data_IF_175406678577
#
_entry.id   IF_175406678577
#
_cell.length_a   1.000
_cell.length_b   1.000
_cell.length_c   1.000
_cell.angle_alpha   90.00
_cell.angle_beta   90.00
_cell.angle_gamma   90.00
#
_symmetry.space_group_name_H-M   'P 1'
#
loop_
_entity.id
_entity.type
_entity.pdbx_description
1 polymer ?
#
# COMPACT_ATOMS: atom_id res chain seq x y z
N UNK A 1 -36.64 -30.47 -7.07
CA UNK A 1 -35.45 -30.49 -7.90
C UNK A 1 -35.99 -29.57 -8.77
N UNK A 2 -34.47 -28.36 -8.69
CA UNK A 2 -34.87 -27.08 -9.17
C UNK A 2 -33.84 -27.56 -10.46
N UNK A 3 -34.51 -27.40 -11.48
CA UNK A 3 -33.58 -27.37 -12.92
C UNK A 3 -33.67 -26.39 -13.09
N UNK A 4 -32.30 -25.46 -12.24
CA UNK A 4 -31.94 -24.14 -12.67
C UNK A 4 -31.91 -24.60 -14.44
N UNK A 5 -32.23 -23.72 -14.92
CA UNK A 5 -31.64 -23.63 -16.72
C UNK A 5 -30.95 -22.98 -16.89
N UNK A 6 -30.17 -23.44 -17.39
CA UNK A 6 -28.59 -22.10 -17.02
C UNK A 6 -28.56 -21.20 -17.68
N UNK A 7 -28.87 -19.35 -17.40
CA UNK A 7 -29.22 -18.63 -18.35
C UNK A 7 -27.71 -18.24 -18.96
N UNK A 8 -28.14 -17.59 -19.90
CA UNK A 8 -26.85 -17.28 -21.35
C UNK A 8 -26.41 -15.80 -21.04
N UNK A 9 -27.01 -15.09 -20.46
CA UNK A 9 -26.72 -13.66 -19.70
C UNK A 9 -27.47 -13.65 -18.07
N UNK A 10 -27.10 -12.51 -17.41
CA UNK A 10 -27.56 -12.34 -16.39
C UNK A 10 -29.03 -12.17 -16.64
N UNK A 11 -30.08 -12.47 -15.83
CA UNK A 11 -31.40 -12.12 -16.45
C UNK A 11 -31.70 -10.28 -15.84
N UNK A 12 -32.78 -9.53 -16.17
CA UNK A 12 -32.80 -8.71 -15.95
C UNK A 12 -34.09 -8.44 -14.77
N UNK A 13 -33.18 -7.61 -13.77
CA UNK A 13 -33.48 -7.33 -12.39
C UNK A 13 -35.12 -6.78 -12.43
N UNK A 14 -35.95 -7.20 -11.36
CA UNK A 14 -37.36 -6.09 -11.52
C UNK A 14 -37.31 -4.81 -10.81
N UNK A 15 -36.13 -4.41 -10.21
CA UNK A 15 -35.73 -2.99 -9.89
C UNK A 15 -34.90 -2.15 -11.06
N UNK A 16 -34.45 -3.13 -12.01
CA UNK A 16 -34.11 -2.55 -13.34
C UNK A 16 -32.03 -1.87 -13.26
N UNK A 17 -31.64 -1.94 -12.11
CA UNK A 17 -30.60 -1.89 -11.70
C UNK A 17 -29.29 -2.18 -12.83
N UNK A 18 -29.67 -3.42 -13.19
CA UNK A 18 -28.79 -4.14 -14.07
C UNK A 18 -28.93 -3.41 -15.51
N UNK A 19 -30.29 -3.22 -16.12
CA UNK A 19 -30.90 -2.71 -17.13
C UNK A 19 -30.05 -2.15 -18.32
N UNK A 20 -28.34 -1.47 -18.23
CA UNK A 20 -27.97 -1.06 -19.01
C UNK A 20 -26.71 -2.47 -19.54
N UNK A 21 -26.25 -2.88 -18.46
CA UNK A 21 -25.44 -4.52 -18.63
C UNK A 21 -25.98 -5.19 -19.17
N UNK A 22 -27.63 -5.55 -19.14
CA UNK A 22 -28.72 -6.60 -19.78
C UNK A 22 -28.92 -6.36 -21.37
N UNK A 23 -29.16 -4.78 -21.12
CA UNK A 23 -29.23 -4.52 -23.06
C UNK A 23 -28.09 -4.85 -23.77
N UNK A 24 -26.94 -4.58 -23.09
CA UNK A 24 -25.65 -4.37 -23.95
C UNK A 24 -25.11 -6.33 -24.37
N UNK A 25 -25.39 -7.09 -23.04
CA UNK A 25 -25.58 -8.29 -23.29
C UNK A 25 -26.36 -8.94 -23.83
N UNK A 26 -27.50 -8.45 -24.20
CA UNK A 26 -28.95 -9.07 -24.76
C UNK A 26 -28.39 -8.37 -26.36
N UNK A 27 -28.07 -7.46 -27.01
CA UNK A 27 -27.84 -6.58 -27.94
C UNK A 27 -26.58 -7.96 -28.68
N UNK A 28 -25.93 -8.28 -27.92
CA UNK A 28 -24.71 -8.56 -28.45
C UNK A 28 -24.96 -10.36 -28.63
N UNK A 29 -25.95 -11.06 -27.64
CA UNK A 29 -26.23 -12.30 -27.78
C UNK A 29 -27.18 -12.36 -28.59
N UNK A 30 -28.06 -11.11 -29.12
CA UNK A 30 -29.04 -11.19 -30.40
C UNK A 30 -28.16 -11.28 -31.75
N UNK A 31 -27.37 -10.21 -31.57
CA UNK A 31 -26.75 -9.82 -33.15
C UNK A 31 -26.24 -11.50 -33.46
N UNK A 32 -25.09 -11.94 -32.05
CA UNK A 32 -24.38 -13.34 -32.31
C UNK A 32 -25.32 -14.39 -33.23
N UNK A 33 -26.81 -14.78 -32.58
CA UNK A 33 -27.71 -15.51 -33.06
C UNK A 33 -28.63 -15.04 -34.46
N UNK A 34 -28.23 -13.93 -35.22
CA UNK A 34 -28.59 -12.98 -36.18
C UNK A 34 -29.77 -12.82 -36.08
N UNK A 35 -30.30 -12.54 -34.57
CA UNK A 35 -31.70 -12.08 -34.42
C UNK A 35 -31.76 -10.41 -34.09
N UNK A 36 -30.62 -9.27 -33.72
CA UNK A 36 -30.31 -8.26 -33.01
C UNK A 36 -31.61 -7.01 -34.11
N UNK A 37 -32.26 -7.58 -35.55
CA UNK A 37 -32.95 -6.93 -36.27
C UNK A 37 -34.09 -7.26 -35.60
N UNK A 38 -34.59 -8.24 -34.81
CA UNK A 38 -36.14 -8.61 -34.42
C UNK A 38 -36.15 -7.38 -33.37
N UNK A 39 -35.62 -6.70 -32.84
CA UNK A 39 -35.78 -5.88 -32.07
C UNK A 39 -35.85 -4.55 -32.54
N UNK A 40 -35.24 -4.21 -33.33
CA UNK A 40 -35.42 -2.73 -34.17
C UNK A 40 -37.03 -1.95 -34.69
N UNK A 41 -37.20 -1.45 -34.62
CA UNK A 41 -38.39 -0.37 -35.35
C UNK A 41 -38.57 -0.99 -36.81
N UNK A 42 -39.98 -1.05 -37.04
CA UNK A 42 -40.02 -1.28 -38.81
C UNK A 42 -39.21 -2.87 -39.39
N UNK A 43 -38.34 -3.55 -38.41
CA UNK A 43 -38.18 -4.59 -38.88
C UNK A 43 -38.78 -5.45 -39.71
N UNK A 44 -37.92 -6.33 -40.74
CA UNK A 44 -38.72 -7.33 -41.22
C UNK A 44 -38.37 -8.69 -41.09
N UNK A 45 -38.07 -9.35 -40.11
CA UNK A 45 -37.69 -10.51 -39.65
C UNK A 45 -38.78 -11.35 -39.78
N UNK A 46 -38.96 -12.36 -39.84
CA UNK A 46 -39.22 -13.29 -39.68
C UNK A 46 -40.34 -14.18 -38.56
N UNK A 47 -41.57 -14.39 -38.38
CA UNK A 47 -42.67 -15.02 -37.52
C UNK A 47 -41.18 -15.63 -36.64
N UNK A 48 -40.90 -16.45 -37.18
CA UNK A 48 -39.69 -17.83 -36.83
C UNK A 48 -38.78 -16.84 -35.68
N UNK A 49 -38.11 -15.85 -36.22
CA UNK A 49 -37.06 -15.00 -35.65
C UNK A 49 -37.53 -14.35 -34.73
N UNK A 50 -38.41 -13.55 -34.74
CA UNK A 50 -39.45 -13.00 -33.69
C UNK A 50 -39.70 -14.19 -32.66
N UNK A 51 -40.10 -15.61 -33.02
CA UNK A 51 -40.33 -16.35 -31.84
C UNK A 51 -38.89 -16.53 -30.77
N UNK A 52 -37.90 -16.86 -31.69
CA UNK A 52 -36.92 -17.08 -31.20
C UNK A 52 -36.17 -16.34 -30.30
N UNK A 53 -36.11 -14.71 -31.02
CA UNK A 53 -35.81 -13.64 -30.13
C UNK A 53 -36.74 -13.21 -28.35
N UNK A 54 -38.02 -14.12 -29.09
CA UNK A 54 -39.40 -13.64 -27.56
C UNK A 54 -38.68 -14.72 -26.72
N UNK A 55 -38.28 -15.65 -26.58
CA UNK A 55 -38.15 -16.94 -26.37
C UNK A 55 -36.91 -16.33 -25.18
N UNK A 56 -36.07 -16.25 -26.17
CA UNK A 56 -35.11 -15.84 -25.52
C UNK A 56 -34.65 -14.49 -24.90
N UNK A 57 -35.57 -13.34 -24.94
CA UNK A 57 -36.20 -12.41 -23.81
C UNK A 57 -36.50 -12.78 -23.12
N UNK A 58 -37.53 -13.33 -22.63
CA UNK A 58 -38.41 -13.89 -21.33
C UNK A 58 -37.82 -14.94 -20.64
N UNK A 59 -36.95 -15.25 -21.71
CA UNK A 59 -35.50 -16.16 -20.44
C UNK A 59 -35.19 -15.87 -19.24
N UNK A 60 -34.53 -14.26 -19.72
CA UNK A 60 -33.40 -13.57 -19.63
C UNK A 60 -34.36 -12.56 -18.37
N UNK A 61 -35.55 -12.45 -18.48
CA UNK A 61 -36.22 -11.63 -17.57
C UNK A 61 -36.55 -12.54 -15.88
N UNK A 62 -36.34 -11.38 -15.08
CA UNK A 62 -37.08 -11.74 -13.89
C UNK A 62 -38.41 -12.06 -13.50
N UNK A 63 -38.82 -13.02 -12.85
CA UNK A 63 -40.33 -13.77 -13.24
C UNK A 63 -41.26 -12.58 -12.82
N UNK A 64 -41.55 -11.79 -11.70
CA UNK A 64 -42.26 -10.59 -12.21
C UNK A 64 -42.14 -10.08 -13.17
N UNK A 65 -41.43 -9.43 -13.88
CA UNK A 65 -41.37 -8.98 -15.65
C UNK A 65 -42.12 -9.62 -16.36
N UNK A 66 -41.78 -11.20 -16.28
CA UNK A 66 -42.53 -12.20 -17.43
C UNK A 66 -43.91 -12.43 -16.98
N UNK A 67 -44.65 -12.41 -15.74
CA UNK A 67 -45.63 -12.43 -15.73
C UNK A 67 -46.54 -10.64 -15.85
N UNK A 68 -45.63 -9.47 -15.58
CA UNK A 68 -46.12 -8.38 -16.21
C UNK A 68 -46.46 -8.05 -17.72
N UNK A 69 -45.59 -8.59 -18.55
CA UNK A 69 -45.28 -8.60 -20.21
C UNK A 69 -46.20 -9.83 -20.74
N UNK A 70 -47.02 -10.45 -19.66
CA UNK A 70 -47.27 -12.31 -20.33
C UNK A 70 -47.88 -12.45 -21.37
N UNK A 71 -48.71 -10.76 -21.77
CA UNK A 71 -49.30 -10.71 -23.24
C UNK A 71 -48.87 -10.56 -24.46
N UNK A 72 -47.63 -9.74 -24.16
CA UNK A 72 -46.84 -9.28 -25.06
C UNK A 72 -46.20 -10.19 -26.36
N UNK A 73 -46.93 -10.21 -27.70
CA UNK A 73 -46.03 -11.40 -28.03
C UNK A 73 -44.83 -10.95 -29.37
N UNK A 74 -44.74 -9.67 -29.61
CA UNK A 74 -43.63 -9.28 -30.56
C UNK A 74 -42.25 -8.88 -29.60
N UNK A 75 -40.78 -9.09 -30.28
CA UNK A 75 -39.86 -8.56 -29.12
C UNK A 75 -39.43 -7.59 -29.32
N UNK A 76 -40.02 -6.80 -30.41
CA UNK A 76 -39.66 -4.69 -30.31
C UNK A 76 -40.54 -4.41 -29.74
N UNK A 77 -41.87 -4.94 -29.02
CA UNK A 77 -42.56 -4.18 -28.49
C UNK A 77 -42.21 -4.58 -27.05
N UNK A 78 -41.69 -5.29 -26.66
CA UNK A 78 -41.06 -5.90 -25.52
C UNK A 78 -39.85 -5.19 -24.80
N UNK A 79 -39.15 -5.10 -26.02
CA UNK A 79 -38.10 -4.51 -26.10
C UNK A 79 -37.86 -2.87 -25.99
N UNK A 80 -39.13 -2.34 -26.31
CA UNK A 80 -39.52 -0.88 -26.69
C UNK A 80 -40.29 -0.47 -25.24
N UNK A 81 -41.01 -1.62 -24.30
CA UNK A 81 -41.43 -1.36 -23.00
C UNK A 81 -40.63 -1.52 -22.10
N UNK A 82 -39.61 -2.18 -22.11
CA UNK A 82 -38.00 -2.21 -21.19
C UNK A 82 -37.46 -1.36 -21.58
N UNK A 83 -37.29 -0.31 -22.61
CA UNK A 83 -36.71 0.43 -22.88
C UNK A 83 -37.51 1.84 -21.86
N UNK A 84 -38.74 1.80 -22.55
CA UNK A 84 -39.64 2.78 -21.30
C UNK A 84 -39.44 3.26 -20.28
N UNK A 85 -39.62 1.56 -19.65
CA UNK A 85 -39.76 1.62 -18.20
C UNK A 85 -38.02 1.58 -17.61
N UNK A 86 -37.52 1.83 -18.33
CA UNK A 86 -35.66 1.18 -17.13
C UNK A 86 -34.53 2.65 -18.03
N UNK A 87 -34.71 3.60 -19.21
CA UNK A 87 -33.91 4.26 -19.75
C UNK A 87 -33.37 4.92 -18.56
N UNK A 88 -34.29 5.41 -17.72
CA UNK A 88 -34.21 6.52 -16.43
C UNK A 88 -33.33 6.30 -15.73
N UNK A 89 -32.68 4.51 -15.48
CA UNK A 89 -31.34 4.07 -15.05
C UNK A 89 -29.97 5.01 -15.37
N UNK A 90 -30.03 5.20 -16.84
CA UNK A 90 -28.99 6.23 -17.39
C UNK A 90 -28.75 7.64 -16.65
N UNK A 91 -30.25 8.29 -16.13
CA UNK A 91 -30.10 9.63 -15.70
C UNK A 91 -29.82 9.59 -14.15
N UNK A 92 -29.78 7.96 -13.12
CA UNK A 92 -29.67 7.86 -12.17
C UNK A 92 -27.86 7.54 -11.85
N UNK A 93 -27.24 6.80 -13.13
CA UNK A 93 -25.86 6.24 -13.15
C UNK A 93 -25.12 7.66 -13.54
N UNK A 94 -25.70 8.49 -14.21
CA UNK A 94 -24.79 8.80 -14.91
C UNK A 94 -24.19 10.11 -13.98
N UNK A 95 -25.13 11.09 -13.43
CA UNK A 95 -24.83 12.09 -12.44
C UNK A 95 -23.65 11.38 -11.19
N UNK A 96 -23.89 10.54 -11.01
CA UNK A 96 -23.04 9.51 -10.39
C UNK A 96 -21.63 9.14 -10.98
N UNK A 97 -21.66 8.68 -11.76
CA UNK A 97 -20.34 8.13 -12.71
C UNK A 97 -19.92 9.37 -12.95
N UNK A 98 -20.09 10.67 -13.11
CA UNK A 98 -19.73 12.15 -13.72
C UNK A 98 -19.28 12.53 -12.13
N UNK A 99 -19.63 12.54 -10.67
CA UNK A 99 -19.15 12.49 -8.94
C UNK A 99 -18.05 12.12 -9.16
N UNK A 100 -18.12 10.62 -9.30
CA UNK A 100 -17.12 9.70 -8.98
C UNK A 100 -15.45 10.01 -9.98
N UNK A 101 -15.76 10.59 -10.90
CA UNK A 101 -15.04 11.00 -11.81
C UNK A 101 -14.47 12.02 -11.86
N UNK A 102 -15.05 13.27 -11.26
CA UNK A 102 -14.52 14.37 -10.89
C UNK A 102 -13.44 14.21 -9.86
N UNK A 103 -14.30 13.76 -8.77
CA UNK A 103 -13.31 13.30 -7.07
C UNK A 103 -12.41 12.16 -7.43
N UNK A 104 -12.17 11.39 -8.44
CA UNK A 104 -11.01 10.42 -8.22
C UNK A 104 -9.80 11.00 -8.54
N UNK A 105 -9.27 10.38 -7.22
CA UNK A 105 -7.67 10.60 -6.77
C UNK A 105 -7.35 9.66 -6.88
N UNK A 106 -5.26 9.77 -6.95
CA UNK A 106 -4.54 8.12 -7.00
C UNK A 106 -4.27 8.30 -5.48
N UNK A 107 -4.17 10.02 -4.83
CA UNK A 107 -3.83 9.25 -3.12
C UNK A 107 -4.86 8.33 -2.31
N UNK A 108 -6.17 8.57 -3.23
CA UNK A 108 -7.52 7.88 -2.02
C UNK A 108 -6.99 6.25 -2.15
N UNK A 109 -6.16 5.73 -3.01
CA UNK A 109 -6.45 4.25 -3.45
C UNK A 109 -4.68 3.73 -2.61
N UNK A 110 -4.31 2.79 -2.22
CA UNK A 110 -3.22 1.84 -1.53
C UNK A 110 -2.21 1.44 -3.02
N UNK A 111 -2.64 0.81 -3.76
CA UNK A 111 -1.79 1.20 -5.18
C UNK A 111 -2.24 1.58 -6.45
N UNK A 112 -1.58 2.06 -7.45
CA UNK A 112 -1.57 1.99 -8.36
C UNK A 112 -2.65 0.69 -9.30
N UNK A 113 -2.64 -0.35 -8.90
CA UNK A 113 -2.80 -0.78 -9.73
C UNK A 113 -5.40 -0.81 -9.25
N UNK A 114 -5.20 -0.60 -7.71
CA UNK A 114 -6.34 -0.17 -7.18
C UNK A 114 -7.35 1.37 -7.77
N UNK A 115 -6.19 1.82 -8.09
CA UNK A 115 -6.67 3.32 -8.87
C UNK A 115 -7.19 3.06 -10.24
N UNK A 116 -6.34 2.23 -10.73
CA UNK A 116 -6.62 1.79 -12.07
C UNK A 116 -7.68 1.13 -12.42
N UNK A 117 -8.10 0.60 -11.68
CA UNK A 117 -9.60 -1.11 -11.40
C UNK A 117 -10.80 -0.24 -11.48
N UNK A 118 -10.55 1.32 -10.21
CA UNK A 118 -11.58 2.45 -10.56
C UNK A 118 -12.20 3.10 -11.46
N UNK A 119 -10.34 3.72 -11.99
CA UNK A 119 -10.57 4.80 -13.60
C UNK A 119 -11.24 3.92 -14.48
N UNK A 120 -11.06 2.33 -15.09
CA UNK A 120 -11.48 1.83 -15.61
C UNK A 120 -13.25 1.49 -15.52
N UNK A 121 -13.75 1.27 -13.88
CA UNK A 121 -14.71 1.08 -13.58
C UNK A 121 -15.70 2.38 -14.02
N UNK A 122 -15.31 3.26 -13.63
CA UNK A 122 -15.73 4.78 -13.71
C UNK A 122 -16.09 5.07 -15.42
N UNK A 123 -14.71 5.02 -15.83
CA UNK A 123 -15.21 5.05 -17.56
C UNK A 123 -15.93 4.02 -18.26
N UNK A 124 -16.09 2.68 -17.91
CA UNK A 124 -16.96 2.47 -18.14
C UNK A 124 -18.23 2.43 -17.93
N UNK A 125 -18.68 3.16 -16.91
CA UNK A 125 -19.93 3.90 -16.53
C UNK A 125 -20.59 5.06 -17.17
N UNK A 126 -19.94 6.16 -17.55
CA UNK A 126 -19.42 6.98 -18.33
C UNK A 126 -20.22 6.43 -19.70
N UNK A 127 -19.01 5.63 -20.15
CA UNK A 127 -19.24 4.78 -21.62
C UNK A 127 -20.82 3.71 -22.28
N UNK A 128 -21.54 3.39 -20.67
CA UNK A 128 -22.50 2.36 -20.81
C UNK A 128 -23.84 3.91 -21.07
N UNK A 129 -23.64 4.86 -20.12
CA UNK A 129 -24.34 6.13 -20.35
C UNK A 129 -24.23 7.30 -21.95
N UNK A 130 -23.19 6.67 -22.90
CA UNK A 130 -23.22 7.25 -23.80
C UNK A 130 -22.25 8.10 -23.90
N UNK A 131 -21.35 8.62 -22.74
CA UNK A 131 -20.44 9.30 -22.84
C UNK A 131 -19.46 9.04 -23.27
N UNK A 132 -18.19 10.06 -24.10
CA UNK A 132 -17.24 9.48 -25.25
C UNK A 132 -16.03 10.15 -24.05
N UNK A 133 -15.37 8.84 -23.27
CA UNK A 133 -13.93 9.01 -22.26
C UNK A 133 -13.17 8.23 -23.53
N UNK A 134 -12.19 9.02 -23.97
CA UNK A 134 -10.60 8.83 -24.82
C UNK A 134 -9.80 8.11 -24.00
N UNK A 135 -8.65 7.83 -24.37
CA UNK A 135 -7.24 7.42 -24.20
C UNK A 135 -6.85 9.00 -23.27
N UNK A 136 -7.03 10.29 -23.61
CA UNK A 136 -6.44 11.32 -23.78
C UNK A 136 -7.08 11.89 -22.36
N UNK A 137 -8.26 11.56 -22.25
CA UNK A 137 -9.16 11.93 -21.03
C UNK A 137 -8.62 11.59 -19.49
N UNK A 138 -8.40 9.67 -20.24
CA UNK A 138 -7.58 9.18 -19.15
C UNK A 138 -6.44 9.67 -18.23
N UNK A 139 -5.34 10.16 -19.64
CA UNK A 139 -3.96 10.49 -18.97
C UNK A 139 -4.35 11.99 -18.53
N UNK A 140 -5.30 12.74 -18.91
CA UNK A 140 -5.32 14.29 -18.49
C UNK A 140 -5.81 14.06 -16.85
N UNK A 141 -7.23 13.44 -17.25
CA UNK A 141 -7.90 12.89 -15.54
C UNK A 141 -6.73 12.47 -14.98
N UNK A 142 -5.66 11.51 -15.13
CA UNK A 142 -4.68 10.96 -14.08
C UNK A 142 -3.71 12.10 -13.99
N UNK A 143 -3.03 12.95 -14.56
CA UNK A 143 -2.38 13.66 -14.49
C UNK A 143 -2.94 14.81 -13.24
N UNK A 144 -3.63 15.58 -13.46
CA UNK A 144 -4.64 16.07 -12.77
C UNK A 144 -4.97 15.35 -11.27
N UNK A 145 -4.70 13.79 -11.02
CA UNK A 145 -4.87 13.29 -9.75
C UNK A 145 -3.78 13.17 -8.86
N UNK A 146 -2.87 13.74 -9.38
CA UNK A 146 -1.93 13.79 -8.50
C UNK A 146 -1.51 15.05 -7.13
N UNK A 147 -0.82 14.49 -5.89
CA UNK A 147 -0.63 15.18 -5.29
C UNK A 147 -0.39 16.61 -5.04
N UNK A 148 -0.27 17.90 -4.70
CA UNK A 148 0.28 18.97 -4.98
C UNK A 148 1.80 19.08 -4.17
N UNK A 149 2.32 18.44 -3.76
CA UNK A 149 4.08 18.21 -3.50
C UNK A 149 4.19 17.36 -4.85
N UNK A 150 3.53 16.78 -5.67
CA UNK A 150 3.95 15.77 -6.75
C UNK A 150 4.24 16.64 -8.02
N UNK A 151 4.14 17.66 -7.79
CA UNK A 151 3.81 18.56 -9.43
C UNK A 151 5.16 18.29 -10.42
N UNK A 152 5.91 18.26 -9.92
CA UNK A 152 7.48 17.50 -10.45
C UNK A 152 7.69 16.18 -11.38
N UNK A 153 6.73 15.36 -10.73
CA UNK A 153 6.92 14.09 -11.24
C UNK A 153 5.24 14.25 -12.19
N UNK A 154 4.32 14.82 -11.52
CA UNK A 154 3.22 15.45 -12.67
C UNK A 154 4.17 15.69 -14.06
N UNK A 155 4.53 16.83 -14.01
CA UNK A 155 5.14 17.27 -15.34
C UNK A 155 6.18 15.97 -16.12
N UNK A 156 6.99 15.71 -15.62
CA UNK A 156 7.84 14.43 -15.97
C UNK A 156 7.10 13.77 -16.64
N UNK A 157 6.30 13.33 -16.19
CA UNK A 157 5.04 11.64 -16.79
C UNK A 157 4.13 13.12 -18.02
N UNK A 158 3.98 14.38 -18.13
CA UNK A 158 3.05 14.68 -19.00
C UNK A 158 4.49 14.83 -20.34
N UNK A 159 5.53 15.66 -19.99
CA UNK A 159 6.43 15.29 -20.75
C UNK A 159 7.09 14.31 -21.68
N UNK A 160 7.21 13.08 -21.15
CA UNK A 160 6.59 11.81 -21.71
C UNK A 160 6.05 11.20 -22.82
N UNK A 161 5.22 12.56 -22.97
CA UNK A 161 3.84 12.40 -24.64
C UNK A 161 3.14 11.31 -24.56
N UNK A 162 2.82 10.77 -23.61
CA UNK A 162 2.28 9.45 -23.52
C UNK A 162 0.93 9.28 -24.46
N UNK A 163 0.51 8.50 -25.50
CA UNK A 163 -0.87 8.65 -26.57
C UNK A 163 -1.66 7.61 -26.24
N UNK A 164 -1.57 6.82 -25.09
CA UNK A 164 -2.31 5.93 -24.60
C UNK A 164 -2.23 5.50 -22.90
N UNK A 165 -3.26 5.40 -22.60
CA UNK A 165 -3.42 5.45 -20.78
C UNK A 165 -2.79 4.37 -20.18
N UNK A 166 -2.65 3.34 -21.03
CA UNK A 166 -1.95 2.33 -20.80
C UNK A 166 -0.71 1.83 -20.98
N UNK A 167 -0.10 2.72 -21.38
CA UNK A 167 1.58 3.59 -21.35
C UNK A 167 2.23 3.96 -20.22
N UNK A 168 1.11 5.13 -19.84
CA UNK A 168 1.00 5.92 -18.98
C UNK A 168 0.91 5.07 -17.46
N UNK A 169 0.50 4.03 -17.30
CA UNK A 169 0.09 3.47 -15.77
C UNK A 169 0.58 2.08 -15.71
N UNK A 170 1.36 1.39 -16.70
CA UNK A 170 2.46 0.96 -16.64
C UNK A 170 3.70 1.27 -16.80
N UNK A 171 4.48 2.84 -16.57
CA UNK A 171 4.98 3.51 -16.05
C UNK A 171 4.91 3.47 -14.58
N UNK A 172 3.68 3.99 -14.25
CA UNK A 172 3.36 4.38 -12.58
C UNK A 172 3.62 2.89 -12.32
N UNK A 173 2.56 1.83 -12.53
CA UNK A 173 2.79 0.36 -11.88
C UNK A 173 4.60 -0.09 -11.87
N UNK A 174 5.51 0.07 -12.74
CA UNK A 174 6.88 0.29 -12.39
C UNK A 174 7.51 0.94 -11.32
N UNK A 175 7.37 2.20 -11.32
CA UNK A 175 7.20 3.13 -10.42
C UNK A 175 6.81 2.72 -9.28
N UNK A 176 6.08 2.45 -8.72
CA UNK A 176 5.55 1.72 -7.75
C UNK A 176 6.17 0.86 -6.99
N UNK A 177 6.93 -0.30 -7.67
CA UNK A 177 7.28 -1.27 -7.70
C UNK A 177 8.60 -0.85 -7.31
N UNK A 178 9.09 0.00 -7.87
CA UNK A 178 10.90 0.79 -7.73
C UNK A 178 11.25 1.01 -6.60
N UNK A 179 9.86 1.82 -6.23
CA UNK A 179 9.80 2.67 -5.21
C UNK A 179 10.06 1.68 -3.71
N UNK A 180 8.86 1.01 -3.92
CA UNK A 180 8.79 -0.38 -3.10
C UNK A 180 10.47 -1.15 -2.85
N UNK A 181 11.18 -1.69 -3.56
CA UNK A 181 12.41 -2.19 -3.33
C UNK A 181 13.40 -0.91 -3.00
N UNK A 182 13.02 0.32 -3.08
CA UNK A 182 14.27 1.65 -2.58
C UNK A 182 14.01 1.54 -1.17
N UNK A 183 12.44 1.65 -0.67
CA UNK A 183 12.42 1.47 0.66
C UNK A 183 12.97 0.03 1.29
N UNK A 184 12.42 -0.81 0.81
CA UNK A 184 13.00 -2.18 1.56
C UNK A 184 14.39 -2.23 1.72
N UNK A 185 15.31 -1.97 0.38
CA UNK A 185 17.17 -1.55 0.67
C UNK A 185 17.39 -0.56 1.83
N UNK A 186 16.69 0.91 1.97
CA UNK A 186 17.05 1.39 2.59
C UNK A 186 16.73 0.62 4.59
N UNK A 187 15.45 0.40 4.89
CA UNK A 187 15.24 -0.64 5.89
C UNK A 187 16.37 -1.56 5.76
N UNK A 188 16.83 -2.71 5.36
CA UNK A 188 17.82 -3.59 5.02
C UNK A 188 19.34 -3.06 5.30
N UNK A 189 19.69 -1.80 5.49
CA UNK A 189 20.84 -1.31 5.47
C UNK A 189 20.99 0.15 6.67
N UNK A 190 21.15 -0.20 7.71
CA UNK A 190 21.36 0.97 8.84
C UNK A 190 22.07 1.98 8.06
N UNK A 191 22.35 3.44 8.05
CA UNK A 191 23.00 3.87 7.42
C UNK A 191 24.10 4.39 8.09
N UNK A 192 25.68 3.97 7.44
CA UNK A 192 27.09 3.75 8.55
C UNK A 192 27.01 1.97 8.69
N UNK A 193 26.58 1.09 8.04
CA UNK A 193 27.21 -0.38 8.18
C UNK A 193 28.21 -0.58 6.94
N UNK A 194 29.26 -0.47 7.53
CA UNK A 194 30.56 -0.63 6.91
C UNK A 194 30.96 -1.97 6.02
N UNK A 195 31.31 -2.35 5.03
CA UNK A 195 31.11 -3.04 3.92
C UNK A 195 32.39 -4.44 5.19
N UNK A 196 31.74 -5.90 5.22
CA UNK A 196 32.97 -6.63 6.15
C UNK A 196 34.16 -6.70 5.11
N UNK A 197 35.37 -6.36 6.21
CA UNK A 197 36.82 -6.13 5.15
C UNK A 197 37.03 -7.45 4.39
N UNK A 198 37.10 -7.50 3.17
CA UNK A 198 37.63 -8.54 2.14
C UNK A 198 39.00 -9.03 2.77
N UNK A 199 38.48 -9.93 3.56
CA UNK A 199 39.65 -10.93 3.54
C UNK A 199 40.09 -11.35 2.69
N UNK A 200 41.66 -10.70 1.92
CA UNK A 200 42.35 -11.05 1.23
C UNK A 200 43.29 -12.52 1.63
N UNK A 201 43.07 -14.15 1.47
CA UNK A 201 43.44 -15.11 1.18
C UNK A 201 44.63 -15.43 0.07
N UNK A 202 45.62 -15.38 0.53
CA UNK A 202 46.36 -15.13 -1.11
C UNK A 202 46.72 -16.42 -1.47
N UNK A 203 46.76 -16.69 -2.81
CA UNK A 203 46.77 -17.66 -3.62
C UNK A 203 48.15 -18.88 -3.47
N UNK A 204 48.57 -19.46 -3.18
CA UNK A 204 49.13 -20.50 -3.93
C UNK A 204 49.11 -21.66 -4.91
N UNK A 205 49.55 -21.79 -6.41
CA UNK A 205 49.00 -22.82 -7.62
C UNK A 205 49.49 -24.09 -7.46
N UNK A 206 48.76 -25.17 -7.27
CA UNK A 206 48.65 -26.40 -8.08
C UNK A 206 50.16 -27.11 -8.02
N UNK A 207 50.00 -27.90 -7.59
CA UNK A 207 50.48 -29.40 -7.72
C UNK A 207 49.71 -30.95 -7.72
N UNK A 208 49.82 -32.03 -8.57
CA UNK A 208 49.14 -33.16 -9.05
C UNK A 208 49.34 -34.14 -8.32
N UNK A 209 48.40 -35.51 -8.15
CA UNK A 209 48.39 -36.61 -7.93
C UNK A 209 48.54 -37.14 -6.23
N UNK A 210 47.84 -38.56 -5.75
CA UNK A 210 48.15 -39.67 -5.53
C UNK A 210 48.05 -39.55 -3.86
N UNK A 211 47.33 -40.94 -3.40
CA UNK A 211 47.43 -41.79 -2.42
C UNK A 211 48.63 -42.02 -1.54
N UNK A 212 48.82 -41.88 -0.43
CA UNK A 212 49.10 -43.08 0.49
C UNK A 212 48.79 -42.60 1.92
N UNK A 213 48.45 -43.57 2.67
CA UNK A 213 48.36 -44.63 3.75
C UNK A 213 49.44 -43.74 5.11
N UNK A 214 48.97 -43.64 6.34
CA UNK A 214 49.40 -44.21 7.59
C UNK A 214 50.98 -43.78 7.79
N UNK A 215 51.25 -42.73 8.56
CA UNK A 215 52.33 -42.74 9.70
C UNK A 215 52.36 -41.99 11.02
N UNK A 216 52.60 -42.22 12.13
CA UNK A 216 52.48 -41.50 13.74
C UNK A 216 54.23 -41.44 14.14
N UNK A 217 53.84 -40.09 14.29
CA UNK A 217 54.98 -39.68 15.64
C UNK A 217 54.74 -38.33 16.37
N UNK A 218 54.51 -37.85 17.33
CA UNK A 218 55.36 -38.13 18.69
C UNK A 218 55.84 -37.68 18.92
N UNK A 219 56.15 -36.48 19.91
CA UNK A 219 57.23 -35.32 20.38
C UNK A 219 56.40 -34.82 21.68
N UNK A 220 57.10 -34.47 22.74
CA UNK A 220 56.91 -34.10 24.34
C UNK A 220 57.87 -32.77 24.79
N UNK A 221 56.92 -32.80 25.79
CA UNK A 221 57.53 -31.50 26.71
C UNK A 221 56.53 -30.83 26.84
N UNK A 222 55.82 -30.53 28.56
CA UNK A 222 56.89 -30.39 30.15
C UNK A 222 56.39 -28.74 30.42
N UNK A 223 56.29 -28.11 31.21
CA UNK A 223 55.70 -28.40 32.45
C UNK A 223 55.13 -27.09 32.66
N UNK A 224 54.22 -27.08 33.51
CA UNK A 224 54.29 -27.50 35.13
C UNK A 224 54.30 -27.11 36.48
N UNK A 225 53.84 -26.10 37.18
CA UNK A 225 53.68 -25.39 38.48
C UNK A 225 52.57 -25.88 38.85
N UNK A 226 53.00 -25.50 40.52
CA UNK A 226 51.23 -25.51 41.16
C UNK A 226 51.77 -24.58 42.63
N UNK A 227 50.59 -23.62 42.62
CA UNK A 227 50.60 -23.40 44.21
C UNK A 227 48.96 -23.44 45.06
N UNK A 228 49.05 -23.71 46.37
CA UNK A 228 48.45 -24.02 47.38
C UNK A 228 48.34 -22.97 48.36
N UNK A 229 47.38 -22.00 48.95
CA UNK A 229 47.46 -21.12 50.16
C UNK A 229 46.13 -21.72 50.63
N UNK A 230 46.27 -22.23 51.99
CA UNK A 230 45.67 -22.07 52.90
C UNK A 230 45.38 -21.23 54.49
N UNK A 231 44.59 -20.34 54.84
CA UNK A 231 44.95 -19.66 55.71
C UNK A 231 43.27 -20.15 56.76
N UNK A 232 43.73 -19.84 57.96
CA UNK A 232 42.60 -20.13 58.95
C UNK A 232 42.80 -19.02 60.06
N UNK A 233 41.93 -18.80 60.92
CA UNK A 233 42.20 -17.92 62.07
C UNK A 233 41.09 -17.12 62.20
N UNK A 234 40.09 -16.30 62.86
CA UNK A 234 39.45 -16.82 64.43
C UNK A 234 39.90 -15.77 64.85
N UNK A 235 39.28 -14.70 65.59
CA UNK A 235 37.46 -14.98 65.90
C UNK A 235 36.74 -13.79 67.17
N UNK A 236 36.04 -13.63 66.94
CA UNK A 236 35.40 -12.86 68.20
C UNK A 236 34.11 -12.17 68.17
N UNK A 237 33.93 -12.37 69.60
CA UNK A 237 31.79 -12.59 70.23
C UNK A 237 31.75 -11.39 70.71
N UNK A 238 30.66 -11.19 70.56
CA UNK A 238 29.17 -11.09 71.67
C UNK A 238 29.38 -9.77 72.00
N UNK A 239 27.84 -9.15 72.10
CA UNK A 239 27.33 -8.17 73.32
C UNK A 239 27.07 -6.89 73.18
N UNK A 240 26.11 -5.94 73.61
CA UNK A 240 24.96 -6.16 73.89
C UNK A 240 24.39 -5.09 74.45
N UNK A 241 22.99 -4.44 74.31
CA UNK A 241 22.48 -3.16 74.37
C UNK A 241 23.22 -1.78 73.96
N UNK A 242 22.19 -0.74 74.53
CA UNK A 242 21.04 -0.50 74.29
C UNK A 242 20.46 1.22 75.32
N UNK A 243 19.14 1.66 74.45
CA UNK A 243 19.17 2.82 74.63
C UNK A 243 18.09 3.12 73.94
N UNK A 244 16.98 3.92 74.78
CA UNK A 244 15.83 4.38 74.68
C UNK A 244 16.03 5.95 74.60
N UNK A 245 15.04 6.74 74.12
CA UNK A 245 13.52 7.24 74.06
C UNK A 245 13.00 7.77 72.74
N UNK A 246 12.24 7.59 72.48
CA UNK A 246 10.36 8.18 72.78
C UNK A 246 10.94 9.75 72.42
N UNK A 247 9.72 10.40 71.98
CA UNK A 247 8.23 10.63 71.99
C UNK A 247 8.35 11.46 70.57
N UNK A 248 6.80 11.89 69.84
CA UNK A 248 5.41 10.98 70.13
C UNK A 248 4.71 11.20 69.24
N UNK A 249 3.49 10.67 68.48
CA UNK A 249 2.10 10.65 67.96
C UNK A 249 1.93 11.70 66.82
N UNK A 250 1.12 11.55 65.71
CA UNK A 250 -0.55 10.95 65.64
C UNK A 250 -0.62 10.28 64.20
N UNK A 251 -0.97 8.59 64.14
CA UNK A 251 -2.30 8.52 64.04
C UNK A 251 -3.08 9.07 62.81
N UNK A 252 -4.11 8.81 62.04
CA UNK A 252 -4.71 7.81 61.96
C UNK A 252 -4.52 7.21 60.37
N UNK A 253 -5.24 5.58 60.36
CA UNK A 253 -6.00 5.24 59.79
C UNK A 253 -6.82 5.40 59.64
N UNK A 254 -8.12 4.34 58.40
CA UNK A 254 -7.90 2.90 57.52
C UNK A 254 -9.02 2.42 56.69
N UNK A 255 -8.26 1.60 55.95
CA UNK A 255 -9.33 0.74 55.26
C UNK A 255 -11.06 0.80 55.07
N UNK A 256 -11.18 1.46 53.51
CA UNK A 256 -12.53 0.48 52.60
C UNK A 256 -13.84 1.34 52.93
N UNK A 257 -14.12 1.64 51.86
CA UNK A 257 -15.55 1.40 50.83
C UNK A 257 -15.95 1.62 49.50
N UNK A 258 -16.61 0.82 48.93
CA UNK A 258 -17.51 1.05 47.64
C UNK A 258 -17.67 2.61 47.66
N UNK A 259 -17.79 2.71 45.69
CA UNK A 259 -18.78 4.12 45.26
C UNK A 259 -18.11 4.27 44.06
N UNK A 260 -19.05 3.62 43.09
CA UNK A 260 -19.32 3.82 41.57
C UNK A 260 -19.53 5.36 41.21
N UNK A 261 -18.56 5.87 39.99
CA UNK A 261 -18.13 7.01 39.49
C UNK A 261 -18.53 6.64 38.20
N UNK A 262 -19.07 6.32 37.13
CA UNK A 262 -18.41 6.51 35.46
C UNK A 262 -18.23 8.12 35.54
N UNK A 263 -16.81 8.32 34.64
CA UNK A 263 -16.42 9.70 34.11
C UNK A 263 -15.55 9.56 33.11
N UNK A 264 -15.25 10.28 32.03
CA UNK A 264 -14.60 11.01 31.48
C UNK A 264 -13.19 10.01 30.58
N UNK A 265 -12.93 9.79 29.76
CA UNK A 265 -11.40 9.45 29.07
C UNK A 265 -10.80 11.16 29.27
N UNK A 266 -9.43 10.96 29.79
CA UNK A 266 -8.54 12.04 29.05
C UNK A 266 -7.11 11.17 28.98
N UNK A 267 -7.28 11.82 27.71
CA UNK A 267 -5.96 10.95 27.10
C UNK A 267 -4.17 11.66 27.88
N UNK A 268 -3.67 10.93 28.19
CA UNK A 268 -2.11 11.27 28.36
C UNK A 268 -1.37 12.30 27.49
N UNK A 269 -1.93 13.59 27.81
CA UNK A 269 -0.76 14.52 26.71
C UNK A 269 1.01 14.00 27.67
N UNK A 270 1.56 13.17 26.59
CA UNK A 270 3.01 12.82 27.10
C UNK A 270 4.13 13.90 27.17
N UNK A 271 3.98 14.49 27.98
CA UNK A 271 5.27 15.60 28.52
C UNK A 271 6.11 14.92 27.71
N UNK A 272 6.82 15.95 27.28
CA UNK A 272 8.59 15.59 26.40
C UNK A 272 9.16 16.29 27.34
N UNK A 273 10.12 14.84 27.60
CA UNK A 273 10.94 15.19 28.40
C UNK A 273 12.53 16.59 27.96
N UNK A 274 12.23 17.21 28.63
CA UNK A 274 13.30 18.76 27.85
C UNK A 274 14.88 18.32 28.24
N UNK A 275 15.08 17.33 29.17
CA UNK A 275 16.25 16.94 29.22
C UNK A 275 16.72 15.45 28.01
N UNK A 276 15.88 14.79 26.87
CA UNK A 276 16.63 13.84 26.71
C UNK A 276 15.59 13.52 25.42
N UNK A 277 14.63 14.09 25.18
CA UNK A 277 13.35 13.84 24.58
C UNK A 277 12.06 13.18 24.40
N UNK A 278 12.48 11.99 25.43
CA UNK A 278 11.54 10.72 26.20
C UNK A 278 10.62 11.03 26.32
N UNK A 279 9.58 10.30 26.10
CA UNK A 279 8.07 10.59 26.40
C UNK A 279 7.91 10.04 27.87
N UNK A 280 6.81 9.99 28.71
CA UNK A 280 6.63 8.63 30.28
C UNK A 280 7.21 9.37 31.17
N UNK A 281 8.25 10.43 31.34
CA UNK A 281 8.37 11.02 32.56
C UNK A 281 8.76 11.88 32.46
N UNK A 282 8.90 13.11 33.68
CA UNK A 282 9.42 14.59 34.04
C UNK A 282 10.91 14.92 34.17
N UNK A 283 11.39 15.66 33.43
CA UNK A 283 13.09 16.49 33.81
C UNK A 283 13.72 15.81 34.85
N UNK A 284 12.68 16.19 36.53
CA UNK A 284 13.51 15.70 37.44
C UNK A 284 13.39 14.86 37.56
N UNK A 285 13.19 13.81 36.93
CA UNK A 285 13.21 12.19 37.32
C UNK A 285 13.88 11.60 36.14
N UNK A 286 14.21 12.58 35.66
CA UNK A 286 15.19 12.06 33.92
C UNK A 286 16.51 11.09 34.69
N UNK A 287 16.43 9.86 34.09
CA UNK A 287 17.48 8.68 34.92
C UNK A 287 18.43 8.63 33.87
N UNK A 288 18.44 9.37 32.21
CA UNK A 288 19.45 9.41 30.95
C UNK A 288 20.65 9.93 31.26
N UNK A 289 21.41 9.22 31.28
CA UNK A 289 22.56 9.13 31.26
C UNK A 289 23.05 10.38 30.39
N UNK A 290 23.99 11.34 31.19
CA UNK A 290 24.46 12.35 30.99
C UNK A 290 24.78 12.68 29.25
N UNK A 291 25.92 11.31 28.85
CA UNK A 291 26.25 11.49 26.94
C UNK A 291 24.94 11.69 26.39
N UNK A 292 24.16 11.12 26.60
CA UNK A 292 22.39 11.37 25.70
C UNK A 292 21.77 12.52 25.71
N UNK A 293 21.88 13.29 26.92
CA UNK A 293 21.11 14.38 26.87
C UNK A 293 22.23 15.58 26.97
N UNK A 294 23.47 15.17 26.94
CA UNK A 294 24.44 15.89 26.21
C UNK A 294 23.98 16.20 24.80
N UNK A 295 24.00 15.11 23.85
CA UNK A 295 24.14 14.72 22.58
C UNK A 295 22.70 15.46 22.05
N UNK A 296 21.56 15.36 22.97
CA UNK A 296 20.11 16.11 22.57
C UNK A 296 20.39 17.46 22.80
N UNK A 297 21.07 17.83 23.82
CA UNK A 297 21.06 19.51 23.71
C UNK A 297 21.89 19.99 22.86
N UNK A 298 23.16 19.58 22.33
CA UNK A 298 23.92 19.52 21.12
C UNK A 298 23.72 19.77 19.70
N UNK A 299 22.34 18.27 19.44
CA UNK A 299 21.69 18.34 18.18
C UNK A 299 20.55 20.03 18.03
N UNK A 300 19.76 20.10 19.33
CA UNK A 300 18.84 21.74 19.77
C UNK A 300 20.03 22.84 19.25
N UNK A 301 21.39 22.65 19.50
CA UNK A 301 21.93 23.81 19.51
C UNK A 301 22.50 24.02 17.79
N UNK A 302 22.55 22.93 17.26
CA UNK A 302 23.46 22.10 16.06
C UNK A 302 22.64 23.04 14.98
N UNK A 303 20.94 22.79 15.36
CA UNK A 303 20.23 23.31 14.17
C UNK A 303 20.25 24.81 14.14
N UNK A 304 21.00 25.78 14.86
CA UNK A 304 21.18 27.26 14.32
C UNK A 304 22.45 27.33 13.45
N UNK A 305 23.02 26.56 12.70
CA UNK A 305 24.15 26.80 11.85
C UNK A 305 24.57 25.71 11.02
N UNK A 306 24.31 26.13 10.21
CA UNK A 306 24.50 25.11 8.67
C UNK A 306 26.15 25.55 8.63
N UNK A 307 26.65 24.15 8.00
CA UNK A 307 28.05 24.45 7.51
C UNK A 307 28.09 23.04 6.28
N UNK A 308 28.49 23.16 5.00
CA UNK A 308 28.36 21.82 4.40
C UNK A 308 30.42 21.23 4.40
N UNK A 309 30.54 20.50 4.38
CA UNK A 309 31.50 20.20 3.17
C UNK A 309 31.93 18.24 2.52
N UNK A 310 31.97 18.26 1.26
CA UNK A 310 32.89 17.68 0.68
C UNK A 310 33.15 16.40 0.38
N UNK A 311 33.32 15.57 -0.53
CA UNK A 311 33.92 14.16 -0.97
C UNK A 311 35.37 14.21 -2.30
N UNK A 312 36.33 13.31 -2.73
CA UNK A 312 37.14 13.15 -3.23
C UNK A 312 37.42 11.92 -3.76
N UNK A 313 37.21 11.15 -4.37
CA UNK A 313 37.98 10.66 -5.62
C UNK A 313 39.17 9.76 -5.22
N UNK A 314 39.67 9.03 -5.87
CA UNK A 314 39.46 8.47 -7.21
C UNK A 314 39.65 6.70 -7.03
N UNK A 315 39.47 5.51 -7.93
CA UNK A 315 38.69 5.16 -9.15
C UNK A 315 38.35 3.75 -9.13
N UNK A 316 38.68 3.13 -10.16
CA UNK A 316 37.85 3.02 -11.32
C UNK A 316 38.04 1.81 -12.54
N UNK A 317 37.41 1.41 -13.73
CA UNK A 317 38.04 1.07 -14.69
C UNK A 317 36.54 -0.45 -14.54
N UNK A 318 35.64 -0.70 -15.43
CA UNK A 318 35.97 -0.40 -17.17
C UNK A 318 34.42 -1.38 -17.91
N UNK A 319 33.90 -0.55 -19.20
CA UNK A 319 33.43 -0.86 -20.33
C UNK A 319 32.85 -2.06 -20.32
N UNK A 320 30.63 -1.18 -20.81
CA UNK A 320 30.77 -1.81 -21.77
C UNK A 320 29.32 -0.66 -22.95
N UNK A 321 29.27 -0.80 -23.89
CA UNK A 321 27.89 0.14 -24.68
C UNK A 321 26.97 -0.47 -24.97
N UNK A 322 25.90 0.27 -25.57
CA UNK A 322 25.65 1.55 -25.31
C UNK A 322 23.34 1.60 -25.89
N UNK A 323 23.05 2.35 -25.87
CA UNK A 323 23.25 3.86 -25.52
C UNK A 323 22.41 4.91 -24.95
N UNK A 324 22.21 6.08 -24.75
CA UNK A 324 21.21 6.74 -24.42
C UNK A 324 20.25 6.84 -23.40
N UNK A 325 20.98 6.62 -22.03
CA UNK A 325 19.90 7.16 -20.85
C UNK A 325 20.19 8.67 -20.44
N UNK A 326 19.31 9.29 -20.48
CA UNK A 326 19.81 10.48 -19.21
C UNK A 326 19.65 10.23 -17.44
N UNK A 327 21.04 9.81 -17.37
CA UNK A 327 21.34 9.58 -15.86
C UNK A 327 20.56 10.53 -14.94
N UNK A 328 20.07 10.21 -14.39
CA UNK A 328 19.05 11.24 -13.31
C UNK A 328 20.28 11.18 -11.78
N UNK A 329 20.46 12.23 -10.91
CA UNK A 329 21.19 11.41 -10.14
C UNK A 329 20.41 11.28 -8.68
N UNK A 330 21.22 11.10 -7.38
CA UNK A 330 20.80 10.83 -6.20
C UNK A 330 20.26 12.08 -5.68
N UNK A 331 20.77 13.38 -6.09
CA UNK A 331 20.52 14.49 -6.19
C UNK A 331 18.64 14.76 -6.50
N UNK A 332 18.56 14.30 -7.25
CA UNK A 332 16.77 14.10 -7.56
C UNK A 332 15.43 13.80 -6.89
N UNK A 333 15.97 13.11 -6.11
CA UNK A 333 14.95 12.76 -4.34
C UNK A 333 14.90 13.31 -3.52
N UNK A 334 16.34 14.27 -3.07
CA UNK A 334 15.78 15.06 -1.88
C UNK A 334 16.30 16.45 -2.18
N UNK A 335 15.10 17.40 -2.62
CA UNK A 335 15.09 18.41 -1.98
C UNK A 335 13.89 18.34 -0.49
N UNK A 336 14.61 19.55 0.90
CA UNK A 336 13.70 19.72 1.67
C UNK A 336 12.84 20.86 1.91
N UNK A 337 11.97 20.94 2.31
CA UNK A 337 10.79 21.98 1.68
C UNK A 337 10.92 23.37 2.50
N UNK A 338 11.68 24.16 1.63
CA UNK A 338 11.69 25.82 1.63
C UNK A 338 11.05 26.51 0.32
N UNK A 339 9.91 27.62 0.31
CA UNK A 339 9.09 28.09 1.09
C UNK A 339 10.01 29.57 0.95
N UNK A 340 9.62 30.88 -0.01
CA UNK A 340 8.09 30.74 -0.04
C UNK A 340 8.29 32.09 -1.26
N UNK A 341 6.96 32.26 -1.98
CA UNK A 341 7.30 33.63 -2.56
C UNK A 341 6.96 33.43 -4.42
#
# INVERSE_FOLDING_TARGET
MSNLAKLEIVALDITGKNYLLWVLDAEIHLDAKRLGDTIKEGNKATCQDKAKAMIFLRHHLHEGLKTEYLTVKDPQILWSNLKERYDHQKTVILPKARYDWLHLRLQDFKSVSEYNSAMFKITSQLKLCGEKITDADMLEKTYSTFHANNVVLQTQYREKGFKKYSELISCLLVAEQNNELLMKNHEARPTGSTPFPKANVISHSGKISKNKDHASSSGRGRGQWRGRGRGRGFGGYGRGHGGYYKNSHSHQKWDRKDGKGEKGKSDNVTSVCYRCGGKGHWSRVCRTPKHLVDLYQSSLKKKGKNVETNLVFEDGEGDFESGDTTHLEVADFFTSPEGNN
#
